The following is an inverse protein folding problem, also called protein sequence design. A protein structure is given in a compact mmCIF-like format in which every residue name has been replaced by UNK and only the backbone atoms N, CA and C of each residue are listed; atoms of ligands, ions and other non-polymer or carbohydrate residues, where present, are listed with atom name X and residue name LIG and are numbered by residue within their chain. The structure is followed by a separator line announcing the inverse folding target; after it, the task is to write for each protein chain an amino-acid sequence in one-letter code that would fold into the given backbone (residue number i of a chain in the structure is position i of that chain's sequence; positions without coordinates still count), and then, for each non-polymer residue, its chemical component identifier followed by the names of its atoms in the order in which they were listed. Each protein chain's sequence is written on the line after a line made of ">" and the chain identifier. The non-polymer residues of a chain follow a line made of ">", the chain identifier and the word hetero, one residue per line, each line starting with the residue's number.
data_IF_090755331924
#
_entry.id   IF_090755331924
#
_cell.length_a   1.000
_cell.length_b   1.000
_cell.length_c   1.000
_cell.angle_alpha   90.00
_cell.angle_beta   90.00
_cell.angle_gamma   90.00
#
_symmetry.space_group_name_H-M   'P 1'
#
loop_
_entity.id
_entity.type
_entity.pdbx_description
1 polymer ?
#
# COMPACT_ATOMS: atom_id res chain seq x y z
N UNK A 1 -6.91 -15.63 4.07
CA UNK A 1 -6.72 -14.50 2.84
C UNK A 1 -7.08 -13.12 3.51
N UNK A 2 -6.11 -12.50 3.86
CA UNK A 2 -6.32 -11.39 4.70
C UNK A 2 -6.51 -9.66 3.30
N UNK A 3 -7.10 -8.73 4.07
CA UNK A 3 -6.61 -7.63 3.15
C UNK A 3 -6.79 -6.71 4.16
N UNK A 4 -4.82 -5.25 4.36
CA UNK A 4 -4.77 -4.48 4.91
C UNK A 4 -4.83 -3.22 3.90
N UNK A 5 -4.88 -2.27 4.77
CA UNK A 5 -5.00 -0.87 4.08
C UNK A 5 -4.49 0.23 4.69
N UNK A 6 -4.22 1.52 4.76
CA UNK A 6 -3.30 2.46 5.23
C UNK A 6 -3.32 3.28 4.30
N UNK A 7 -3.23 4.83 5.19
CA UNK A 7 -2.70 5.74 4.11
C UNK A 7 -1.43 6.33 4.84
N UNK A 8 -0.51 7.05 4.24
CA UNK A 8 0.96 6.91 4.78
C UNK A 8 1.60 8.25 3.72
N UNK A 9 2.26 8.88 4.22
CA UNK A 9 3.32 9.97 3.57
C UNK A 9 3.84 9.32 2.15
N UNK A 10 4.45 10.36 1.14
CA UNK A 10 4.88 9.85 0.00
C UNK A 10 6.59 9.60 0.20
N UNK A 11 6.94 10.06 1.14
CA UNK A 11 8.70 10.39 1.47
C UNK A 11 9.09 8.41 1.97
N UNK A 12 8.01 7.66 2.86
CA UNK A 12 8.21 6.45 3.12
C UNK A 12 7.94 5.79 2.11
N UNK A 13 7.81 5.81 0.82
CA UNK A 13 7.55 4.66 -0.22
C UNK A 13 8.37 3.69 -0.56
N UNK A 14 9.68 3.73 -0.62
CA UNK A 14 10.49 3.04 -0.84
C UNK A 14 11.01 1.98 0.46
N UNK A 15 11.11 2.71 1.54
CA UNK A 15 11.21 1.55 2.59
C UNK A 15 9.81 0.94 3.09
N UNK A 16 8.62 1.39 3.22
CA UNK A 16 7.53 0.42 2.83
C UNK A 16 7.50 -0.89 2.47
N UNK A 17 7.62 -0.39 1.12
CA UNK A 17 7.56 -1.38 -0.14
C UNK A 17 8.64 -2.63 -0.32
N UNK A 18 9.62 -1.56 0.17
CA UNK A 18 11.24 -2.93 0.38
C UNK A 18 10.37 -3.79 1.52
N UNK A 19 10.39 -3.53 2.31
CA UNK A 19 10.13 -4.24 4.12
C UNK A 19 9.24 -5.74 3.56
N UNK A 20 7.75 -4.81 3.26
CA UNK A 20 6.54 -5.14 2.77
C UNK A 20 6.83 -6.35 1.59
N UNK A 21 7.88 -6.28 0.27
CA UNK A 21 8.37 -6.99 -0.24
C UNK A 21 8.97 -8.23 0.16
N UNK A 22 10.03 -7.86 1.06
CA UNK A 22 10.52 -8.89 1.86
C UNK A 22 10.14 -9.77 3.00
N UNK A 23 9.09 -9.30 3.19
CA UNK A 23 8.04 -10.15 4.20
C UNK A 23 7.05 -11.11 3.56
N UNK A 24 6.50 -10.69 2.15
CA UNK A 24 5.99 -10.87 1.30
C UNK A 24 6.60 -12.20 -0.09
N UNK A 25 7.83 -12.09 0.10
CA UNK A 25 8.86 -12.64 -0.71
C UNK A 25 8.15 -12.00 -2.25
N UNK A 26 8.06 -10.78 -2.51
CA UNK A 26 7.95 -10.44 -4.12
C UNK A 26 8.72 -9.62 -4.34
N UNK A 27 9.16 -9.61 -5.61
CA UNK A 27 10.33 -8.63 -6.91
C UNK A 27 10.18 -7.23 -6.04
N UNK A 28 11.39 -6.76 -5.60
CA UNK A 28 11.68 -5.40 -5.24
C UNK A 28 12.34 -4.88 -6.61
N UNK A 29 11.67 -3.33 -6.59
CA UNK A 29 12.98 -2.72 -7.91
C UNK A 29 12.83 -1.23 -7.74
N UNK A 30 13.54 -0.59 -7.35
CA UNK A 30 13.71 0.54 -7.02
C UNK A 30 12.99 1.79 -8.24
N UNK A 31 13.51 0.81 -9.35
CA UNK A 31 13.40 1.59 -10.85
C UNK A 31 11.92 1.53 -11.05
N UNK A 32 11.05 0.54 -10.61
CA UNK A 32 9.69 0.57 -10.76
C UNK A 32 8.85 2.03 -9.84
N UNK A 33 9.39 1.87 -8.24
CA UNK A 33 9.26 2.67 -7.13
C UNK A 33 9.20 3.82 -7.77
N UNK A 34 10.16 4.69 -8.40
CA UNK A 34 10.47 5.68 -8.85
C UNK A 34 9.90 5.89 -10.23
N UNK A 35 9.48 4.94 -11.23
CA UNK A 35 9.02 5.22 -12.04
C UNK A 35 7.49 5.82 -12.05
N UNK A 36 6.82 5.00 -10.70
CA UNK A 36 5.48 5.56 -10.74
C UNK A 36 5.62 6.80 -9.49
N UNK A 37 6.36 7.18 -8.48
CA UNK A 37 6.49 8.50 -7.85
C UNK A 37 6.87 9.29 -8.83
N UNK A 38 7.31 9.33 -10.13
CA UNK A 38 8.05 10.22 -10.85
C UNK A 38 6.58 10.98 -12.24
N UNK A 39 5.66 9.68 -12.24
CA UNK A 39 4.69 10.06 -12.90
C UNK A 39 4.31 11.31 -12.87
N UNK A 40 4.07 12.52 -13.72
CA UNK A 40 3.33 14.10 -13.55
C UNK A 40 1.99 14.08 -14.05
N UNK A 41 1.55 13.59 -14.74
CA UNK A 41 -0.10 12.88 -15.28
C UNK A 41 -0.37 12.54 -13.72
N UNK A 42 -1.58 13.18 -12.85
CA UNK A 42 -1.86 12.79 -11.72
C UNK A 42 -3.39 11.45 -11.99
N UNK A 43 -3.82 11.86 -13.51
CA UNK A 43 -4.77 11.04 -13.66
C UNK A 43 -4.11 9.99 -14.60
N UNK A 44 -2.87 9.49 -14.39
CA UNK A 44 -2.13 8.22 -15.64
C UNK A 44 -2.25 7.63 -14.60
N UNK A 45 -2.22 6.21 -15.04
CA UNK A 45 -2.38 4.63 -14.93
C UNK A 45 -1.01 4.18 -14.22
N UNK A 46 0.07 5.07 -14.91
CA UNK A 46 1.66 4.91 -14.37
C UNK A 46 1.81 5.44 -13.02
N UNK A 47 1.16 5.91 -12.00
CA UNK A 47 0.80 6.50 -10.85
C UNK A 47 0.64 4.98 -10.28
N UNK A 48 0.27 4.39 -10.27
CA UNK A 48 0.17 2.98 -10.17
C UNK A 48 1.52 1.81 -9.55
N UNK A 49 2.04 1.62 -8.83
CA UNK A 49 3.03 0.78 -8.01
C UNK A 49 1.79 -0.65 -7.89
N UNK A 50 2.04 -1.72 -8.70
CA UNK A 50 1.39 -3.07 -8.39
C UNK A 50 2.35 -4.26 -8.31
N UNK A 51 2.64 -4.61 -7.22
CA UNK A 51 3.82 -5.68 -7.11
C UNK A 51 2.67 -7.01 -6.64
N UNK A 52 2.81 -8.06 -7.25
CA UNK A 52 2.46 -9.35 -7.02
C UNK A 52 2.73 -10.56 -7.58
N UNK A 53 2.33 -12.04 -6.84
CA UNK A 53 2.70 -13.06 -7.19
C UNK A 53 1.32 -14.05 -7.26
N UNK A 54 1.06 -14.79 -7.01
CA UNK A 54 -0.05 -15.83 -7.23
C UNK A 54 -0.97 -15.98 -6.07
N UNK A 55 -0.04 -15.26 -4.90
CA UNK A 55 -0.92 -15.48 -3.34
C UNK A 55 -0.66 -13.84 -2.93
N UNK A 56 -0.17 -12.97 -3.15
CA UNK A 56 0.43 -11.87 -2.80
C UNK A 56 0.11 -10.65 -3.61
N UNK A 57 -0.20 -9.57 -2.79
CA UNK A 57 -0.56 -8.54 -3.94
C UNK A 57 -0.61 -7.20 -2.87
N UNK A 58 0.45 -5.66 -3.53
CA UNK A 58 0.85 -4.54 -2.96
C UNK A 58 0.19 -3.49 -4.07
N UNK A 59 -0.06 -2.96 -3.38
CA UNK A 59 -0.66 -1.54 -4.55
C UNK A 59 -0.95 -0.44 -3.67
N UNK A 60 -0.42 0.70 -4.29
CA UNK A 60 0.14 2.13 -4.19
C UNK A 60 -0.55 2.65 -5.00
N UNK A 61 -0.95 3.93 -5.17
CA UNK A 61 -1.31 5.24 -6.07
C UNK A 61 -0.53 5.63 -5.54
N UNK A 62 0.71 6.25 -6.41
CA UNK A 62 1.92 7.12 -6.44
C UNK A 62 1.56 8.45 -6.77
N UNK A 63 0.33 9.24 -6.65
CA UNK A 63 0.17 10.37 -7.90
C UNK A 63 0.34 11.61 -6.51
N UNK A 64 1.24 12.63 -7.14
CA UNK A 64 1.29 13.72 -6.01
C UNK A 64 0.53 14.62 -6.23
N UNK A 65 -1.09 14.24 -5.44
CA UNK A 65 -2.15 15.28 -5.56
C UNK A 65 -2.05 15.70 -4.21
N UNK A 66 -1.96 15.12 -3.10
CA UNK A 66 -1.88 15.67 -2.49
C UNK A 66 -0.77 15.08 -1.12
N UNK A 67 0.02 14.08 -2.07
CA UNK A 67 1.74 13.43 -1.32
C UNK A 67 1.34 12.49 -0.20
N UNK A 68 -0.39 11.81 0.04
CA UNK A 68 -1.01 11.04 0.71
C UNK A 68 -1.00 9.73 0.31
N UNK A 69 -0.43 8.15 -0.11
CA UNK A 69 -0.23 7.42 -0.97
C UNK A 69 -1.63 6.56 0.05
N UNK A 70 -2.55 5.55 -1.02
CA UNK A 70 -3.37 4.40 -0.26
C UNK A 70 -2.32 3.19 -0.65
N UNK A 71 -1.88 2.49 0.58
CA UNK A 71 -1.62 1.15 0.68
C UNK A 71 -2.47 0.19 0.26
N UNK A 72 -2.59 -0.99 -0.27
CA UNK A 72 -3.33 -1.97 -0.01
C UNK A 72 -2.24 -3.48 -0.50
N UNK A 73 -2.39 -3.82 1.16
CA UNK A 73 -1.86 -5.52 0.81
C UNK A 73 -2.79 -6.69 0.75
N UNK A 74 -2.72 -6.95 0.27
CA UNK A 74 -3.25 -8.69 0.17
C UNK A 74 -2.39 -9.87 0.23
N UNK A 75 -2.60 -11.23 1.39
CA UNK A 75 -2.12 -11.82 1.27
C UNK A 75 -2.25 -13.13 2.17
N UNK A 76 -2.19 -14.58 2.51
CA UNK A 76 -2.41 -15.81 2.99
C UNK A 76 -2.41 -15.26 4.52
N UNK A 77 -3.40 -15.90 5.17
CA UNK A 77 -2.99 -16.02 6.88
C UNK A 77 -1.85 -16.10 7.33
N UNK A 78 -1.17 -16.96 6.70
CA UNK A 78 0.24 -17.53 6.98
C UNK A 78 1.22 -16.16 6.98
N UNK A 79 1.15 -15.26 6.34
CA UNK A 79 1.71 -13.80 6.28
C UNK A 79 0.97 -12.34 6.96
N UNK A 80 -0.36 -12.82 7.61
CA UNK A 80 -1.42 -12.26 8.20
C UNK A 80 -0.26 -11.39 9.11
N UNK A 81 0.39 -11.67 10.14
CA UNK A 81 0.68 -11.09 11.71
C UNK A 81 2.27 -10.51 11.24
N UNK A 82 2.63 -10.80 10.18
CA UNK A 82 4.58 -10.21 9.89
C UNK A 82 3.59 -8.65 9.27
N UNK A 83 2.79 -9.44 8.53
CA UNK A 83 2.31 -7.95 7.74
C UNK A 83 1.88 -6.99 8.03
N UNK A 84 0.77 -7.00 8.68
CA UNK A 84 0.17 -6.41 10.07
C UNK A 84 0.92 -5.82 10.87
N UNK A 85 1.92 -6.11 11.56
CA UNK A 85 2.82 -6.00 12.35
C UNK A 85 4.14 -4.65 11.82
N UNK A 86 4.17 -5.14 10.31
CA UNK A 86 5.16 -4.17 9.59
C UNK A 86 4.57 -2.68 9.42
N UNK A 87 2.93 -2.69 9.20
CA UNK A 87 1.95 -1.80 8.44
C UNK A 87 1.87 -0.99 9.64
N UNK A 88 1.57 -1.75 10.71
CA UNK A 88 1.41 -0.76 12.07
C UNK A 88 2.25 -0.29 12.74
N UNK A 89 3.51 -0.85 12.73
CA UNK A 89 4.92 -0.61 12.50
C UNK A 89 5.22 1.32 12.43
N UNK A 90 4.59 1.05 10.85
CA UNK A 90 5.24 1.82 10.29
C UNK A 90 3.48 3.57 10.44
N UNK A 91 2.53 2.60 10.46
CA UNK A 91 1.55 3.70 10.87
C UNK A 91 2.03 4.47 12.27
N UNK A 92 2.33 4.00 13.09
CA UNK A 92 2.72 4.62 14.77
C UNK A 92 3.65 5.46 14.13
N UNK A 93 4.94 4.80 13.32
CA UNK A 93 6.42 5.92 13.45
C UNK A 93 6.18 7.45 12.60
N UNK A 94 5.29 6.96 11.52
CA UNK A 94 4.53 8.30 10.91
C UNK A 94 3.47 8.93 12.10
N UNK A 95 2.81 8.61 12.10
CA UNK A 95 1.63 8.94 13.15
C UNK A 95 2.87 10.07 14.43
N UNK A 96 3.64 9.34 15.14
CA UNK A 96 4.57 10.08 15.84
C UNK A 96 5.69 11.00 15.21
N UNK A 97 5.78 10.93 14.30
CA UNK A 97 6.36 12.24 13.22
C UNK A 97 5.49 13.51 13.14
N UNK A 98 4.56 13.13 12.87
CA UNK A 98 3.50 13.82 12.59
C UNK A 98 2.46 14.39 13.64
N UNK A 99 2.86 14.03 15.39
CA UNK A 99 2.10 14.52 16.32
C UNK A 99 0.78 14.14 16.50
N UNK A 100 0.39 13.31 15.59
CA UNK A 100 -0.50 12.69 15.36
C UNK A 100 -1.38 11.60 16.53
N UNK A 101 -2.36 11.63 17.04
CA UNK A 101 -3.21 10.17 17.74
C UNK A 101 -2.39 8.91 17.47
N UNK A 102 -1.93 7.75 18.10
CA UNK A 102 -1.60 6.38 17.69
C UNK A 102 -3.04 5.76 17.19
N UNK A 103 -2.36 5.15 15.98
CA UNK A 103 -3.68 3.88 15.92
C UNK A 103 -3.72 2.53 17.19
N UNK A 104 -4.82 2.10 16.83
CA UNK A 104 -5.20 1.17 17.35
C UNK A 104 -4.86 -0.16 16.88
N UNK A 105 -4.23 -0.23 15.61
CA UNK A 105 -4.05 -1.62 14.50
C UNK A 105 -4.62 -1.01 13.40
N UNK A 106 -4.04 -2.15 12.55
CA UNK A 106 -4.67 -1.92 11.24
C UNK A 106 -5.72 -3.20 11.05
N UNK A 107 -6.96 -2.91 11.17
CA UNK A 107 -8.03 -4.02 10.87
C UNK A 107 -7.79 -5.05 9.51
N UNK A 108 -8.29 -6.38 8.79
CA UNK A 108 -8.67 -7.16 8.02
C UNK A 108 -9.72 -6.71 7.93
N UNK A 109 -9.49 -5.84 6.29
CA UNK A 109 -11.01 -5.38 5.53
C UNK A 109 -11.15 -6.38 4.34
N UNK A 110 -10.79 -7.53 4.47
CA UNK A 110 -11.59 -8.05 3.30
C UNK A 110 -12.30 -8.31 2.73
N UNK A 111 -13.48 -8.41 3.54
CA UNK A 111 -14.80 -8.78 3.31
C UNK A 111 -15.68 -7.59 3.21
N UNK A 112 -14.80 -6.56 3.54
CA UNK A 112 -15.41 -4.95 3.33
C UNK A 112 -16.34 -4.37 1.81
N UNK A 113 -17.14 -3.76 1.84
CA UNK A 113 -18.22 -3.24 1.06
C UNK A 113 -17.23 -1.48 0.50
N UNK A 114 -16.64 -1.15 1.27
CA UNK A 114 -15.87 0.14 1.30
C UNK A 114 -14.58 0.10 1.30
N UNK A 115 -13.96 -0.32 0.38
CA UNK A 115 -12.22 -0.24 0.70
C UNK A 115 -11.39 0.65 -0.20
N UNK A 116 -10.29 1.04 0.22
CA UNK A 116 -9.37 1.53 -0.56
C UNK A 116 -9.26 1.07 -2.17
N UNK A 117 -8.75 -0.28 -2.29
CA UNK A 117 -8.95 -1.13 -3.39
C UNK A 117 -9.71 -0.78 -4.26
N UNK A 118 -11.17 -0.55 -4.07
CA UNK A 118 -12.41 -0.92 -4.42
C UNK A 118 -12.44 1.02 -4.85
N UNK A 119 -12.07 1.94 -4.25
CA UNK A 119 -12.10 3.03 -4.88
C UNK A 119 -10.94 3.13 -5.93
N UNK A 120 -10.11 2.58 -5.52
CA UNK A 120 -9.12 2.77 -6.92
C UNK A 120 -9.30 2.01 -8.43
N UNK A 121 -10.03 0.66 -7.68
CA UNK A 121 -10.42 0.08 -9.36
C UNK A 121 -11.64 1.25 -10.02
N UNK A 122 -12.52 1.44 -8.90
CA UNK A 122 -13.51 2.95 -9.77
C UNK A 122 -12.59 4.15 -10.13
N UNK A 123 -11.72 4.96 -9.97
CA UNK A 123 -10.87 5.69 -9.90
C UNK A 123 -10.30 5.63 -11.42
N UNK A 124 -9.61 4.08 -11.42
CA UNK A 124 -8.74 3.94 -12.72
C UNK A 124 -9.73 2.88 -13.79
N UNK A 125 -10.75 2.67 -13.50
CA UNK A 125 -11.65 2.13 -14.07
C UNK A 125 -11.14 0.64 -14.40
N UNK A 126 -10.29 -0.45 -13.44
CA UNK A 126 -9.81 -1.58 -13.89
C UNK A 126 -10.39 -1.75 -12.59
N UNK A 127 -10.29 -3.94 -12.80
CA UNK A 127 -10.53 -4.80 -11.88
C UNK A 127 -8.85 -5.31 -11.36
N UNK A 128 -8.70 -5.11 -10.17
CA UNK A 128 -6.94 -5.58 -10.06
C UNK A 128 -6.91 -7.73 -9.63
N UNK A 129 -7.96 -7.42 -9.04
CA UNK A 129 -8.27 -8.94 -8.10
C UNK A 129 -9.83 -9.95 -8.55
#
# INVERSE_FOLDING_TARGET
>A
MVQYEMYFTNEYTEEIISDLCNIMKLPYSDEKVNKAMSEKDIYSKDNLLIIQNKECFICTNCSNIDYIYPLIIRCPDALSEAVNQCMFTWDQQIRLEYCQEPSKGIPNVYSNDNTLLKYLEDVYQMRFL
#
